data_IF_667412216725
#
_entry.id   IF_667412216725
#
_cell.length_a   1.000
_cell.length_b   1.000
_cell.length_c   1.000
_cell.angle_alpha   90.00
_cell.angle_beta   90.00
_cell.angle_gamma   90.00
#
_symmetry.space_group_name_H-M   'P 1'
#
loop_
_entity.id
_entity.type
_entity.pdbx_description
1 polymer ?
#
# COMPACT_ATOMS: atom_id res chain seq x y z
N UNK A 1 14.07 -16.16 -8.27
CA UNK A 1 13.37 -15.20 -8.93
C UNK A 1 12.16 -15.09 -8.32
N UNK A 2 10.99 -14.27 -8.26
CA UNK A 2 10.02 -13.47 -7.83
C UNK A 2 8.85 -13.34 -8.82
N UNK A 3 7.92 -14.39 -8.28
CA UNK A 3 6.70 -14.32 -8.98
C UNK A 3 5.66 -13.53 -8.93
N UNK A 4 5.01 -13.09 -10.39
CA UNK A 4 3.99 -12.28 -10.40
C UNK A 4 3.24 -12.36 -9.34
N UNK A 5 3.00 -12.99 -8.93
CA UNK A 5 1.59 -13.23 -7.82
C UNK A 5 1.84 -12.55 -6.74
N UNK A 6 3.49 -13.36 -6.22
CA UNK A 6 4.87 -13.02 -5.01
C UNK A 6 4.75 -11.33 -5.11
N UNK A 7 5.02 -10.33 -6.20
CA UNK A 7 5.20 -9.27 -6.32
C UNK A 7 4.07 -8.24 -5.94
N UNK A 8 2.50 -9.28 -7.02
CA UNK A 8 1.27 -8.64 -6.24
C UNK A 8 1.06 -8.13 -5.30
N UNK A 9 1.42 -9.68 -4.06
CA UNK A 9 1.33 -9.52 -2.50
C UNK A 9 2.29 -8.60 -1.76
N UNK A 10 3.26 -8.18 -2.50
CA UNK A 10 4.35 -7.21 -1.81
C UNK A 10 3.71 -5.95 -2.33
N UNK A 11 3.04 -5.74 -3.26
CA UNK A 11 2.51 -4.55 -3.47
C UNK A 11 1.68 -4.32 -2.22
N UNK A 12 0.63 -5.20 -2.20
CA UNK A 12 -0.50 -5.04 -1.45
C UNK A 12 -0.18 -4.95 0.37
N UNK A 13 0.91 -5.54 0.59
CA UNK A 13 1.42 -6.05 2.26
C UNK A 13 1.94 -4.21 2.25
N UNK A 14 2.74 -3.52 1.35
CA UNK A 14 3.28 -2.56 1.77
C UNK A 14 2.21 -1.29 1.43
N UNK A 15 1.34 -1.49 0.75
CA UNK A 15 0.27 -0.63 0.76
C UNK A 15 -0.74 -0.70 2.04
N UNK A 16 -1.09 -1.56 2.41
CA UNK A 16 -1.62 -1.99 3.94
C UNK A 16 -0.76 -1.32 4.94
N UNK A 17 0.58 -1.25 5.11
CA UNK A 17 1.53 -1.35 6.32
C UNK A 17 1.96 0.35 6.64
N UNK A 18 1.75 1.13 5.05
CA UNK A 18 1.85 2.47 4.95
C UNK A 18 0.89 3.00 5.51
N UNK A 19 -0.32 2.60 5.23
CA UNK A 19 -1.72 2.82 6.20
C UNK A 19 -1.82 2.56 7.49
N UNK A 20 -0.91 1.86 8.08
CA UNK A 20 -0.86 0.94 9.78
C UNK A 20 -0.11 2.44 10.23
N UNK A 21 1.40 2.60 9.68
CA UNK A 21 2.42 3.40 10.09
C UNK A 21 1.25 4.81 10.41
N UNK A 22 0.63 5.56 9.10
CA UNK A 22 0.33 6.61 9.15
C UNK A 22 -0.60 7.25 10.55
N UNK A 23 -1.46 5.67 10.62
CA UNK A 23 -2.28 5.83 11.82
C UNK A 23 -1.75 5.49 13.21
N UNK A 24 -0.69 5.09 13.32
CA UNK A 24 -0.30 4.35 14.58
C UNK A 24 0.16 5.42 15.42
N UNK A 25 -0.47 6.00 16.32
CA UNK A 25 0.30 7.02 17.31
C UNK A 25 1.09 6.74 18.25
N UNK A 26 1.87 5.23 18.36
CA UNK A 26 3.34 5.06 19.04
C UNK A 26 4.11 5.67 18.03
N UNK A 27 4.29 5.45 16.81
CA UNK A 27 5.57 6.20 16.08
C UNK A 27 5.89 7.73 15.92
N UNK A 28 6.83 7.73 16.06
CA UNK A 28 7.55 9.09 16.13
C UNK A 28 6.66 9.87 14.53
N UNK A 29 5.89 11.14 14.90
CA UNK A 29 5.45 12.24 14.00
C UNK A 29 5.93 11.98 12.57
N UNK A 30 7.08 12.30 12.50
CA UNK A 30 8.04 12.18 11.05
C UNK A 30 8.22 10.96 9.93
N UNK A 31 8.19 9.72 10.94
CA UNK A 31 7.65 8.78 10.44
C UNK A 31 6.02 8.28 9.90
N UNK A 32 5.19 8.79 10.61
CA UNK A 32 3.89 8.60 10.13
C UNK A 32 3.95 9.93 9.20
N UNK A 33 4.34 11.01 9.16
CA UNK A 33 3.84 12.06 8.16
C UNK A 33 4.78 11.45 6.50
N UNK A 34 5.94 10.67 6.68
CA UNK A 34 6.51 10.31 6.01
C UNK A 34 6.07 8.61 4.93
N UNK A 35 5.06 8.45 5.94
CA UNK A 35 3.80 6.97 5.85
C UNK A 35 3.03 7.27 4.60
N UNK A 36 2.02 9.10 5.02
CA UNK A 36 1.46 9.61 4.63
C UNK A 36 1.93 10.19 3.02
N UNK A 37 3.15 10.58 2.98
CA UNK A 37 3.87 11.20 1.86
C UNK A 37 3.83 10.21 0.50
N UNK A 38 4.39 8.70 1.02
CA UNK A 38 4.42 7.47 0.49
C UNK A 38 3.26 6.98 -0.44
N UNK A 39 2.23 6.97 1.01
CA UNK A 39 0.84 6.44 0.50
C UNK A 39 0.47 6.84 -0.47
N UNK A 40 0.47 8.87 -0.43
CA UNK A 40 0.07 9.27 -2.16
C UNK A 40 0.18 8.84 -3.22
N UNK A 41 1.85 8.43 -3.59
CA UNK A 41 2.22 7.92 -4.47
C UNK A 41 2.40 6.65 -4.98
N UNK A 42 1.93 5.98 -3.64
CA UNK A 42 2.35 4.27 -3.85
C UNK A 42 0.84 3.85 -4.22
N UNK A 43 1.00 2.47 -5.47
CA UNK A 43 0.30 2.43 -6.19
C UNK A 43 -1.06 1.29 -5.33
N UNK A 44 -2.19 2.05 -5.56
CA UNK A 44 -3.39 1.28 -5.19
C UNK A 44 -3.56 -0.07 -5.38
N UNK A 45 -4.87 -0.59 -4.70
CA UNK A 45 -5.10 -2.06 -5.55
C UNK A 45 -5.67 -2.17 -6.78
N UNK A 46 -6.61 -1.03 -7.49
CA UNK A 46 -7.41 -0.20 -8.81
C UNK A 46 -5.52 -0.17 -9.61
N UNK A 47 -4.88 0.75 -9.03
CA UNK A 47 -3.65 0.95 -10.14
C UNK A 47 -2.94 -0.50 -10.32
N UNK A 48 -2.60 -1.28 -9.44
CA UNK A 48 -2.44 -2.68 -9.30
C UNK A 48 -3.03 -3.83 -10.35
N UNK A 49 -4.22 -3.65 -10.33
CA UNK A 49 -5.23 -4.37 -10.92
C UNK A 49 -5.32 -3.51 -12.56
N UNK A 50 -5.26 -2.54 -12.69
CA UNK A 50 -4.80 -2.42 -13.90
C UNK A 50 -3.08 -2.52 -14.56
N UNK A 51 -2.37 -2.52 -13.99
CA UNK A 51 -0.85 -2.46 -14.54
C UNK A 51 -0.82 -4.31 -14.90
N UNK A 52 -1.54 -5.38 -13.86
CA UNK A 52 -1.66 -6.47 -14.31
C UNK A 52 -2.22 -6.78 -15.56
N UNK A 53 -2.88 -5.74 -16.05
CA UNK A 53 -3.99 -6.34 -17.37
C UNK A 53 -3.31 -5.71 -18.43
N UNK A 54 -2.03 -5.16 -18.45
CA UNK A 54 -1.20 -4.24 -19.45
C UNK A 54 -0.47 -5.83 -19.67
N UNK A 55 -0.62 -6.44 -20.85
CA UNK A 55 0.36 -7.41 -21.79
C UNK A 55 1.46 -6.80 -22.74
N UNK A 56 2.64 -5.60 -21.45
CA UNK A 56 3.66 -5.52 -22.51
C UNK A 56 4.47 -6.36 -22.80
N UNK A 57 5.61 -6.58 -24.02
CA UNK A 57 6.58 -7.39 -24.04
C UNK A 57 7.48 -7.08 -22.61
N UNK A 58 7.32 -6.47 -21.49
CA UNK A 58 8.20 -6.06 -20.75
C UNK A 58 8.80 -7.48 -20.27
N UNK A 59 9.87 -7.97 -20.45
CA UNK A 59 9.88 -9.65 -19.83
C UNK A 59 9.30 -9.79 -18.03
N UNK A 60 9.47 -10.83 -17.78
CA UNK A 60 8.56 -12.12 -16.95
C UNK A 60 8.95 -11.07 -15.48
N UNK A 61 9.61 -10.12 -15.54
CA UNK A 61 9.95 -9.69 -14.04
C UNK A 61 9.92 -8.54 -13.44
N UNK A 62 8.93 -7.78 -14.67
CA UNK A 62 7.77 -6.83 -14.51
C UNK A 62 5.96 -7.63 -14.46
N UNK A 63 5.70 -8.70 -14.61
CA UNK A 63 4.68 -9.09 -14.58
C UNK A 63 3.62 -8.76 -13.04
N UNK A 64 2.60 -8.28 -13.07
CA UNK A 64 1.56 -8.89 -12.00
C UNK A 64 0.48 -9.31 -12.05
N UNK A 65 0.10 -10.33 -11.96
CA UNK A 65 -1.34 -10.81 -10.97
C UNK A 65 -2.05 -9.91 -10.62
N UNK A 66 -3.07 -10.35 -11.29
CA UNK A 66 -5.12 -9.19 -11.02
C UNK A 66 -4.85 -9.92 -9.12
N UNK A 67 -4.94 -8.97 -8.39
CA UNK A 67 -5.63 -9.27 -7.16
C UNK A 67 -6.25 -9.51 -6.73
N UNK A 68 -7.56 -10.15 -7.90
CA UNK A 68 -8.70 -11.23 -7.51
C UNK A 68 -8.05 -12.52 -7.23
N UNK A 69 -6.95 -12.96 -7.45
CA UNK A 69 -6.44 -13.91 -7.57
C UNK A 69 -5.32 -14.24 -6.53
N UNK A 70 -5.31 -13.21 -5.53
CA UNK A 70 -4.51 -13.05 -4.26
C UNK A 70 -5.56 -12.69 -2.85
N UNK A 71 -5.84 -13.46 -2.01
CA UNK A 71 -6.35 -13.06 -0.95
C UNK A 71 -5.84 -11.48 -0.44
N UNK A 72 -6.20 -10.26 -0.92
CA UNK A 72 -5.65 -9.33 -0.89
C UNK A 72 -6.27 -8.75 0.54
N UNK A 73 -7.40 -9.23 1.15
CA UNK A 73 -8.13 -8.84 2.74
C UNK A 73 -7.44 -8.80 3.78
N UNK A 74 -7.12 -10.38 3.51
CA UNK A 74 -5.88 -10.74 4.52
C UNK A 74 -4.80 -10.34 4.33
N UNK A 75 -4.09 -10.32 3.50
CA UNK A 75 -2.68 -9.60 3.04
C UNK A 75 -2.36 -8.01 3.17
N UNK A 76 -3.70 -7.63 2.69
CA UNK A 76 -3.45 -5.66 3.25
C UNK A 76 -3.42 -5.46 4.89
N UNK A 77 -3.62 -6.53 5.92
CA UNK A 77 -3.27 -5.90 7.07
C UNK A 77 -4.49 -5.73 7.68
N UNK A 78 -3.95 -4.75 9.07
CA UNK A 78 -5.52 -4.77 9.74
C UNK A 78 -6.04 -3.87 8.95
N UNK A 79 -5.51 -3.02 7.82
CA UNK A 79 -6.90 -1.94 7.19
C UNK A 79 -6.31 -1.70 5.89
N UNK A 80 -6.61 -3.01 5.48
CA UNK A 80 -6.61 -4.23 4.10
C UNK A 80 -5.82 -3.09 3.12
N UNK A 81 -5.87 -3.27 1.65
CA UNK A 81 -4.92 -2.51 0.72
C UNK A 81 -5.32 -1.24 1.09
N UNK A 82 -4.15 -0.70 0.07
CA UNK A 82 -4.07 1.12 -0.28
C UNK A 82 -5.19 1.05 -1.25
N UNK A 83 -6.38 1.93 -1.28
CA UNK A 83 -6.94 2.20 -2.54
C UNK A 83 -6.92 3.47 -2.81
N UNK A 84 -7.71 4.12 -3.78
CA UNK A 84 -7.86 5.33 -4.31
C UNK A 84 -8.75 5.66 -3.21
N UNK A 85 -10.00 5.35 -2.30
CA UNK A 85 -10.60 5.90 -1.38
C UNK A 85 -9.54 5.80 0.20
N UNK A 86 -8.61 5.51 0.11
CA UNK A 86 -7.68 5.72 1.38
C UNK A 86 -7.66 6.90 1.65
N UNK A 87 -8.27 7.46 2.61
CA UNK A 87 -8.05 9.23 3.13
C UNK A 87 -7.14 8.23 4.44
N UNK A 88 -6.38 9.13 4.17
CA UNK A 88 -5.29 9.55 5.06
C UNK A 88 -5.12 10.89 6.03
N UNK A 89 -5.35 11.38 6.88
CA UNK A 89 -5.53 12.39 7.80
C UNK A 89 -4.06 12.78 7.75
N UNK A 90 -3.36 14.09 7.58
CA UNK A 90 -2.17 14.40 7.70
C UNK A 90 -1.42 14.68 9.29
N UNK A 91 -0.70 13.60 9.81
CA UNK A 91 -0.31 13.79 11.33
C UNK A 91 0.09 15.73 12.00
N UNK A 92 -0.74 15.55 13.40
CA UNK A 92 -0.05 16.52 13.54
C UNK A 92 0.52 16.12 15.31
N UNK A 93 1.33 17.05 15.56
CA UNK A 93 1.69 16.92 17.18
C UNK A 93 0.51 17.08 17.67
N UNK A 94 0.48 16.04 19.14
CA UNK A 94 -0.05 16.18 19.93
C UNK A 94 -0.17 17.52 20.67
N UNK A 95 -0.80 18.96 20.57
CA UNK A 95 -0.75 19.68 21.46
C UNK A 95 -0.10 19.19 23.19
N UNK A 96 0.61 19.94 23.34
CA UNK A 96 1.42 19.25 24.93
C UNK A 96 -0.21 20.08 26.02
N UNK A 97 -0.66 19.11 26.54
CA UNK A 97 -1.32 19.30 27.56
C UNK A 97 -0.71 19.99 28.88
N UNK A 98 -1.28 21.49 28.69
CA UNK A 98 -1.32 22.10 30.09
C UNK A 98 -1.23 21.68 31.44
#
# INVERSE_FOLDING_TARGET
>A
MTMPNERTRALVWAGGFLIELARNRSMPLDVRRRAVVIARHFPTIEDISAMAQLRYPIGHHAALTAPDEIDVETEGGHFGPLRYSTQLAWPEEAWPAS
#
